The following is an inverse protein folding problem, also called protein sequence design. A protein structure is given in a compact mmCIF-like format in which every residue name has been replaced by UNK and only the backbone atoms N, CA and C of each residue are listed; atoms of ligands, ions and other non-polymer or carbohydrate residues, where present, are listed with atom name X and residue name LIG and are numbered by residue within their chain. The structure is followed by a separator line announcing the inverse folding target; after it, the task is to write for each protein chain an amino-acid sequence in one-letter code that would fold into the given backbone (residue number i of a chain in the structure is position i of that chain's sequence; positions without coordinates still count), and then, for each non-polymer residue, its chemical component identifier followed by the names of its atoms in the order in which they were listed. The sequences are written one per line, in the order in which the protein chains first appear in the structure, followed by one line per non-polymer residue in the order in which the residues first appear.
data_IF_573976706897
#
_entry.id   IF_573976706897
#
_cell.length_a   1.000
_cell.length_b   1.000
_cell.length_c   1.000
_cell.angle_alpha   90.00
_cell.angle_beta   90.00
_cell.angle_gamma   90.00
#
_symmetry.space_group_name_H-M   'P 1'
#
loop_
_entity.id
_entity.type
_entity.pdbx_description
1 polymer ?
#
# COMPACT_ATOMS: atom_id res chain seq x y z
N UNK A 1 6.76 -11.66 -48.96
CA UNK A 1 6.58 -10.98 -47.83
C UNK A 1 6.12 -10.26 -47.36
N UNK A 2 4.89 -9.87 -46.80
CA UNK A 2 4.21 -8.90 -46.53
C UNK A 2 4.54 -8.95 -44.91
N UNK A 3 5.40 -8.38 -43.99
CA UNK A 3 5.12 -8.02 -43.14
C UNK A 3 5.36 -6.34 -42.92
N UNK A 4 3.63 -5.39 -43.38
CA UNK A 4 3.30 -4.61 -42.88
C UNK A 4 3.47 -4.57 -41.24
N UNK A 5 4.16 -3.33 -40.89
CA UNK A 5 4.54 -2.74 -39.52
C UNK A 5 3.13 -2.07 -39.73
N UNK A 6 2.80 -2.47 -38.55
CA UNK A 6 1.50 -1.89 -37.72
C UNK A 6 1.65 -0.46 -37.10
N UNK A 7 0.98 0.38 -37.38
CA UNK A 7 1.42 2.02 -37.02
C UNK A 7 1.45 1.80 -35.32
N UNK A 8 2.24 2.75 -34.72
CA UNK A 8 2.68 2.69 -33.59
C UNK A 8 1.65 3.02 -32.31
N UNK A 9 0.10 3.40 -32.80
CA UNK A 9 -0.86 3.27 -32.16
C UNK A 9 -1.46 1.89 -31.54
N UNK A 10 -1.62 1.07 -33.29
CA UNK A 10 -1.90 -0.46 -33.10
C UNK A 10 -1.50 -1.27 -32.04
N UNK A 11 0.17 -0.84 -31.87
CA UNK A 11 1.19 -1.67 -30.92
C UNK A 11 0.72 -1.59 -29.36
N UNK A 12 0.55 0.38 -28.72
CA UNK A 12 -0.06 0.39 -27.65
C UNK A 12 -1.18 -0.03 -27.21
N UNK A 13 -2.11 -0.59 -27.66
CA UNK A 13 -3.56 -1.16 -27.67
C UNK A 13 -3.47 -2.54 -26.75
N UNK A 14 -2.36 -3.09 -27.16
CA UNK A 14 -2.08 -4.77 -26.96
C UNK A 14 -0.92 -5.18 -25.92
N UNK A 15 -0.64 -3.82 -25.48
CA UNK A 15 0.89 -4.06 -24.03
C UNK A 15 -0.11 -3.71 -23.16
N UNK A 16 0.07 -4.90 -22.21
CA UNK A 16 -0.37 -5.00 -20.92
C UNK A 16 0.20 -3.81 -20.22
N UNK A 17 -0.57 -3.45 -19.19
CA UNK A 17 -0.46 -1.96 -18.07
C UNK A 17 1.00 -3.05 -17.61
N UNK A 18 1.93 -2.14 -16.90
CA UNK A 18 3.06 -2.13 -15.62
C UNK A 18 2.32 -2.82 -14.55
N UNK A 19 2.64 -4.00 -14.59
CA UNK A 19 1.97 -3.96 -12.66
C UNK A 19 3.30 -2.96 -11.70
N UNK A 20 2.72 -2.86 -10.30
CA UNK A 20 3.24 -3.20 -9.01
C UNK A 20 2.42 -3.28 -8.05
N UNK A 21 2.90 -3.79 -6.73
CA UNK A 21 2.52 -4.50 -5.79
C UNK A 21 2.35 -3.46 -5.08
N UNK A 22 1.77 -3.22 -4.19
CA UNK A 22 1.66 -1.92 -3.07
C UNK A 22 1.41 -2.87 -2.06
N UNK A 23 2.12 -2.56 -0.72
CA UNK A 23 2.11 -3.30 0.43
C UNK A 23 1.88 -2.22 1.29
N UNK A 24 0.50 -2.56 2.00
CA UNK A 24 0.42 -1.29 2.86
C UNK A 24 -0.76 -1.84 4.45
N UNK A 25 -0.77 -1.01 5.43
CA UNK A 25 -1.65 -1.24 5.57
C UNK A 25 -2.32 -0.06 6.49
N UNK A 26 -3.49 0.39 6.74
CA UNK A 26 -4.46 1.28 6.81
C UNK A 26 -3.89 2.07 8.59
N UNK A 27 -3.53 1.14 9.19
CA UNK A 27 -2.91 1.62 10.55
C UNK A 27 -1.56 2.47 10.35
N UNK A 28 -0.98 2.47 9.05
CA UNK A 28 0.56 3.02 8.88
C UNK A 28 0.02 4.83 8.43
N UNK A 29 0.93 5.71 9.56
CA UNK A 29 0.94 7.06 8.90
C UNK A 29 1.15 6.93 7.89
N UNK A 30 2.87 6.72 7.54
CA UNK A 30 3.61 6.88 5.89
C UNK A 30 2.98 6.02 5.25
N UNK A 31 2.62 4.54 5.13
CA UNK A 31 1.46 4.80 3.71
C UNK A 31 -0.20 5.53 3.64
N UNK A 32 -0.34 6.60 4.66
CA UNK A 32 -1.83 7.51 4.52
C UNK A 32 -0.76 8.62 3.82
N UNK A 33 0.34 9.32 3.86
CA UNK A 33 1.24 10.38 3.62
C UNK A 33 1.23 9.97 2.53
N UNK A 34 2.17 8.58 2.13
CA UNK A 34 2.34 8.37 0.74
C UNK A 34 0.92 8.29 -0.19
N UNK A 35 0.04 7.75 -0.04
CA UNK A 35 -0.83 7.31 -0.91
C UNK A 35 -1.50 8.24 -2.20
N UNK A 36 -1.75 9.43 -1.92
CA UNK A 36 -2.03 10.10 -2.43
C UNK A 36 -0.72 10.71 -4.04
N UNK A 37 0.03 10.67 -3.61
CA UNK A 37 1.68 11.02 -4.88
C UNK A 37 1.88 9.57 -5.03
N UNK A 38 1.51 8.30 -4.27
CA UNK A 38 1.65 7.36 -4.95
C UNK A 38 0.11 6.98 -6.20
N UNK A 39 -1.12 7.38 -5.82
CA UNK A 39 -2.17 7.59 -6.78
C UNK A 39 -1.71 8.27 -7.89
N UNK A 40 -1.28 9.13 -8.16
CA UNK A 40 -0.79 10.36 -9.23
C UNK A 40 0.61 9.69 -10.08
N UNK A 41 1.46 8.49 -9.17
CA UNK A 41 2.11 8.12 -10.23
C UNK A 41 1.51 7.12 -10.61
N UNK A 42 0.60 6.01 -10.18
CA UNK A 42 -0.01 5.04 -10.66
C UNK A 42 -0.51 5.56 -12.28
N UNK A 43 -1.62 6.76 -12.41
CA UNK A 43 -2.25 7.33 -13.35
C UNK A 43 -1.14 8.08 -14.26
N UNK A 44 0.04 8.46 -13.82
CA UNK A 44 0.65 8.86 -14.50
C UNK A 44 1.74 7.59 -15.88
N UNK A 45 1.93 7.01 -15.06
CA UNK A 45 2.42 5.47 -15.89
C UNK A 45 1.02 4.62 -16.03
N UNK A 46 0.01 4.77 -15.94
CA UNK A 46 -1.05 3.69 -16.77
C UNK A 46 -0.81 2.10 -16.03
N UNK A 47 -0.35 2.13 -14.44
CA UNK A 47 -0.09 0.92 -13.59
C UNK A 47 -1.43 0.14 -13.05
N UNK A 48 -0.90 -0.82 -13.48
CA UNK A 48 -2.11 -2.03 -11.97
C UNK A 48 -1.27 -1.97 -11.45
N UNK A 49 -1.96 -1.91 -10.08
CA UNK A 49 -1.64 -1.95 -8.75
C UNK A 49 -2.40 -3.42 -8.10
N UNK A 50 -1.72 -3.96 -7.62
CA UNK A 50 -1.87 -5.24 -7.10
C UNK A 50 -2.17 -5.13 -5.67
N UNK A 51 -3.05 -4.57 -4.98
CA UNK A 51 -2.58 -4.37 -3.31
C UNK A 51 -2.81 -5.20 -2.56
N UNK A 52 -1.88 -5.38 -1.83
CA UNK A 52 -1.80 -6.33 -0.58
C UNK A 52 -1.31 -5.67 0.59
N UNK A 53 -3.09 -5.61 1.18
CA UNK A 53 -2.74 -5.04 3.06
C UNK A 53 -2.11 -6.12 3.34
N UNK A 54 -1.41 -5.76 4.89
CA UNK A 54 -0.47 -6.49 5.28
C UNK A 54 -0.42 -6.26 6.54
N UNK A 55 -0.57 -7.06 7.92
CA UNK A 55 -0.78 -7.07 8.95
C UNK A 55 0.82 -7.03 9.49
N UNK A 56 1.26 -5.46 10.18
CA UNK A 56 2.87 -4.80 10.30
C UNK A 56 3.40 -5.38 11.43
N UNK A 57 2.65 -6.29 12.56
CA UNK A 57 3.05 -6.46 13.98
C UNK A 57 4.12 -7.75 12.95
N UNK A 58 3.29 -8.73 12.49
CA UNK A 58 4.08 -9.68 12.06
C UNK A 58 5.10 -9.61 11.30
N UNK A 59 4.87 -8.60 10.67
CA UNK A 59 5.93 -8.95 9.45
C UNK A 59 7.07 -8.20 10.21
N UNK A 60 7.15 -6.86 11.29
CA UNK A 60 8.41 -6.84 12.24
C UNK A 60 8.75 -7.50 12.87
N UNK A 61 8.27 -8.45 13.48
CA UNK A 61 8.97 -9.68 14.21
C UNK A 61 9.91 -10.59 13.59
N UNK A 62 9.07 -10.58 11.72
CA UNK A 62 10.27 -11.58 11.35
C UNK A 62 11.17 -11.19 10.60
N UNK A 63 11.52 -9.78 10.45
CA UNK A 63 12.42 -9.38 9.32
C UNK A 63 13.20 -8.20 10.07
N UNK A 64 13.28 -8.39 11.68
CA UNK A 64 14.03 -7.81 12.66
C UNK A 64 13.66 -5.87 12.83
N UNK A 65 12.14 -5.38 12.18
CA UNK A 65 12.02 -4.04 12.94
C UNK A 65 11.34 -4.02 14.65
N UNK A 66 10.81 -3.07 15.04
CA UNK A 66 9.98 -3.10 16.29
C UNK A 66 8.99 -2.33 16.34
N UNK A 67 8.02 -2.92 16.62
CA UNK A 67 6.72 -2.18 16.86
C UNK A 67 7.43 -0.87 18.01
N UNK A 68 6.43 0.45 17.42
CA UNK A 68 6.47 1.68 17.88
C UNK A 68 6.98 1.77 19.28
N UNK A 69 5.96 1.25 19.79
CA UNK A 69 6.19 0.90 21.98
C UNK A 69 7.44 0.68 22.26
N UNK A 70 8.44 -0.28 21.46
CA UNK A 70 9.30 -1.20 21.71
C UNK A 70 10.62 -0.49 21.01
N UNK A 71 10.31 0.85 20.47
CA UNK A 71 11.36 1.19 19.62
C UNK A 71 11.84 2.46 21.13
N UNK A 72 13.65 2.46 20.83
CA UNK A 72 14.19 3.27 21.69
C UNK A 72 13.46 4.62 21.85
N UNK A 73 13.09 5.56 22.89
CA UNK A 73 12.44 6.35 23.18
C UNK A 73 12.78 7.85 22.05
N UNK A 74 14.36 7.77 21.83
CA UNK A 74 14.72 8.77 21.08
C UNK A 74 13.72 8.77 19.71
N UNK A 75 13.73 7.32 19.12
CA UNK A 75 13.28 6.99 17.86
C UNK A 75 11.85 7.40 17.99
N UNK A 76 11.48 7.39 19.15
CA UNK A 76 10.07 7.48 19.16
C UNK A 76 9.70 9.28 18.84
N UNK A 77 10.61 9.63 19.62
CA UNK A 77 10.47 11.58 19.61
C UNK A 77 10.82 11.67 17.94
N UNK A 78 11.64 11.05 17.44
CA UNK A 78 12.18 10.84 15.84
C UNK A 78 11.10 11.49 15.59
N UNK A 79 10.00 10.17 15.23
CA UNK A 79 9.35 9.96 14.16
C UNK A 79 8.35 10.90 14.67
N UNK A 80 8.07 11.24 16.07
CA UNK A 80 7.18 13.06 15.65
C UNK A 80 7.64 14.10 14.97
N UNK A 81 8.84 14.28 14.70
CA UNK A 81 9.43 15.42 14.30
C UNK A 81 9.24 14.97 12.61
N UNK A 82 9.30 13.76 12.42
CA UNK A 82 9.70 12.87 11.31
C UNK A 82 8.10 13.37 10.70
N UNK A 83 6.75 12.97 11.06
CA UNK A 83 5.53 12.99 10.87
C UNK A 83 4.89 14.57 10.47
N UNK A 84 5.83 15.66 11.13
CA UNK A 84 5.05 16.70 11.17
C UNK A 84 5.79 17.75 9.65
N UNK A 85 7.35 16.98 9.33
CA UNK A 85 8.09 17.13 8.37
C UNK A 85 7.23 17.15 6.96
N UNK A 86 6.64 15.98 6.90
CA UNK A 86 6.17 15.43 5.95
C UNK A 86 4.79 15.92 6.15
N UNK A 87 3.86 16.19 7.01
CA UNK A 87 2.72 17.07 7.03
C UNK A 87 2.84 17.85 6.22
N UNK A 88 3.70 18.98 6.65
CA UNK A 88 4.02 19.96 6.04
C UNK A 88 4.15 19.85 4.32
N UNK A 89 5.44 19.45 3.93
CA UNK A 89 5.74 18.87 2.86
C UNK A 89 4.65 18.44 1.93
N UNK A 90 3.82 17.53 2.25
CA UNK A 90 2.59 16.73 1.64
C UNK A 90 1.42 17.65 1.65
N UNK A 91 1.36 18.71 2.64
CA UNK A 91 -0.10 19.99 2.70
C UNK A 91 -0.79 18.90 2.97
N UNK A 92 -0.82 17.68 4.13
CA UNK A 92 -1.73 17.28 4.92
C UNK A 92 -2.53 17.96 6.25
N UNK A 93 -3.42 18.04 6.77
CA UNK A 93 -3.95 17.90 8.26
C UNK A 93 -4.27 16.50 8.92
N UNK A 94 -3.70 16.06 9.31
CA UNK A 94 -3.68 15.17 9.99
C UNK A 94 -3.48 15.03 11.27
N UNK A 95 -3.83 14.61 12.47
CA UNK A 95 -3.31 14.18 13.68
C UNK A 95 -1.97 13.49 14.43
N UNK A 96 -1.26 14.18 14.92
CA UNK A 96 0.16 13.01 15.15
C UNK A 96 -0.37 11.71 15.95
N UNK A 97 -1.08 11.84 16.62
CA UNK A 97 -1.57 11.24 17.43
C UNK A 97 -3.38 10.60 17.84
N UNK A 98 -4.06 10.08 16.27
CA UNK A 98 -5.24 10.09 16.58
C UNK A 98 -5.89 9.51 17.52
N UNK A 99 -7.37 9.75 17.72
CA UNK A 99 -8.07 9.03 19.00
C UNK A 99 -8.15 7.97 19.12
N UNK A 100 -8.52 7.40 17.97
CA UNK A 100 -8.22 5.45 17.87
C UNK A 100 -7.00 4.96 17.11
N UNK A 101 -5.89 5.41 17.18
CA UNK A 101 -4.83 4.81 17.09
C UNK A 101 -3.79 4.30 18.11
N UNK A 102 -3.11 3.50 18.03
CA UNK A 102 -3.36 2.59 17.28
C UNK A 102 -4.75 1.64 17.78
N UNK A 103 -5.11 0.93 16.27
CA UNK A 103 -6.24 0.18 16.29
C UNK A 103 -5.97 -1.58 15.71
N UNK A 104 -7.21 -2.49 15.95
CA UNK A 104 -6.80 -3.76 15.36
C UNK A 104 -7.15 -3.08 13.46
N UNK A 105 -6.07 -3.51 12.45
CA UNK A 105 -6.44 -3.04 11.57
C UNK A 105 -7.20 -4.58 10.41
N UNK A 106 -7.34 -5.41 10.93
CA UNK A 106 -7.43 -6.61 9.92
C UNK A 106 -8.57 -6.71 9.52
N UNK A 107 -9.55 -6.01 10.05
CA UNK A 107 -10.96 -6.05 9.72
C UNK A 107 -10.98 -4.84 8.21
N UNK A 108 -10.48 -3.65 8.67
CA UNK A 108 -10.15 -2.41 7.76
C UNK A 108 -9.40 -2.97 6.98
N UNK A 109 -8.16 -3.33 6.74
CA UNK A 109 -7.41 -4.17 5.91
C UNK A 109 -7.92 -5.09 4.83
N UNK A 110 -9.07 -6.12 5.75
CA UNK A 110 -9.58 -7.16 5.35
C UNK A 110 -10.79 -6.64 4.07
N UNK A 111 -11.09 -5.22 4.28
CA UNK A 111 -12.43 -4.59 3.74
C UNK A 111 -11.66 -4.51 1.99
N UNK A 112 -10.49 -4.23 2.03
CA UNK A 112 -9.59 -3.74 0.85
C UNK A 112 -9.62 -5.22 -0.10
N UNK A 113 -9.27 -6.51 0.70
CA UNK A 113 -9.42 -7.92 -0.18
C UNK A 113 -10.77 -8.07 -0.30
N UNK A 114 -11.67 -8.27 0.65
CA UNK A 114 -13.02 -8.38 0.05
C UNK A 114 -13.47 -7.75 -1.15
N UNK A 115 -13.22 -6.13 -1.33
CA UNK A 115 -13.34 -5.63 -2.77
C UNK A 115 -12.87 -6.13 -3.87
N UNK A 116 -11.36 -6.34 -3.36
CA UNK A 116 -10.55 -7.11 -4.48
C UNK A 116 -11.05 -8.43 -5.31
N UNK A 117 -11.95 -9.61 -4.15
CA UNK A 117 -12.10 -10.63 -4.52
C UNK A 117 -13.57 -10.17 -4.95
N UNK A 118 -14.61 -9.17 -4.66
CA UNK A 118 -15.76 -9.03 -5.48
C UNK A 118 -15.83 -8.49 -6.83
N UNK A 119 -14.43 -8.11 -7.07
CA UNK A 119 -13.72 -7.42 -8.68
C UNK A 119 -14.18 -6.05 -8.50
N UNK A 120 -14.11 -5.45 -7.26
CA UNK A 120 -13.93 -3.82 -7.10
C UNK A 120 -12.89 -3.27 -6.97
N UNK A 121 -13.27 -2.28 -7.65
CA UNK A 121 -12.23 -1.04 -7.19
C UNK A 121 -12.04 -0.51 -5.37
N UNK A 122 -10.53 -0.94 -5.08
CA UNK A 122 -10.72 -0.74 -3.42
C UNK A 122 -10.26 0.91 -3.59
N UNK A 123 -9.80 1.51 -4.78
CA UNK A 123 -9.40 3.21 -4.72
C UNK A 123 -10.23 4.18 -3.75
N UNK A 124 -11.59 4.16 -4.29
CA UNK A 124 -12.60 5.21 -3.44
C UNK A 124 -12.56 4.46 -2.11
N UNK A 125 -12.55 3.44 -1.68
CA UNK A 125 -12.38 3.04 0.18
C UNK A 125 -11.26 3.92 0.66
N UNK A 126 -10.43 3.61 0.25
CA UNK A 126 -8.67 4.20 0.58
C UNK A 126 -8.62 5.31 0.57
N UNK A 127 -9.26 6.36 -0.31
CA UNK A 127 -9.48 7.85 -0.28
C UNK A 127 -10.57 8.20 0.90
N UNK A 128 -10.86 7.45 1.30
CA UNK A 128 -11.86 7.93 2.29
C UNK A 128 -11.42 6.75 3.68
N UNK A 129 -11.19 6.18 3.75
CA UNK A 129 -10.32 5.42 4.82
C UNK A 129 -9.39 6.06 5.32
N UNK A 130 -8.47 5.76 4.68
CA UNK A 130 -6.92 6.69 5.22
C UNK A 130 -7.39 8.24 6.38
N UNK A 131 -7.97 9.31 5.57
CA UNK A 131 -8.46 10.45 6.03
C UNK A 131 -9.20 10.02 7.66
N UNK A 132 -10.29 8.92 7.55
CA UNK A 132 -10.75 8.61 8.54
C UNK A 132 -10.11 8.37 9.92
N UNK A 133 -8.90 7.57 9.44
CA UNK A 133 -8.38 7.15 10.80
C UNK A 133 -7.21 8.89 11.19
N UNK A 134 -7.01 9.25 10.43
CA UNK A 134 -5.51 10.33 10.29
C UNK A 134 -6.11 11.87 10.75
N UNK A 135 -7.34 12.02 9.57
CA UNK A 135 -7.79 13.80 10.06
C UNK A 135 -9.26 13.83 10.70
N UNK A 136 -10.13 12.41 10.61
CA UNK A 136 -11.52 12.86 11.18
C UNK A 136 -11.09 11.98 12.76
N UNK A 137 -9.71 11.07 12.81
CA UNK A 137 -10.40 10.08 14.12
C UNK A 137 -11.16 9.35 14.70
N UNK A 138 -11.92 8.62 13.36
CA UNK A 138 -12.63 7.60 13.36
C UNK A 138 -11.87 6.24 13.90
N UNK A 139 -12.79 5.35 14.55
CA UNK A 139 -12.50 4.05 14.86
C UNK A 139 -12.67 2.76 13.69
N UNK A 140 -11.37 2.99 12.78
CA UNK A 140 -11.48 2.10 11.72
C UNK A 140 -11.26 0.18 12.78
N UNK A 141 -11.40 -0.07 13.73
CA UNK A 141 -11.80 -1.50 14.22
C UNK A 141 -13.39 -1.73 14.13
N UNK A 142 -14.19 -0.75 14.41
CA UNK A 142 -15.83 -0.59 14.39
C UNK A 142 -16.46 -1.19 12.74
N UNK A 143 -17.03 -2.26 12.62
CA UNK A 143 -17.48 -2.59 11.61
C UNK A 143 -18.67 -1.74 11.51
N UNK A 144 -19.54 -1.30 11.78
CA UNK A 144 -20.26 0.32 11.86
C UNK A 144 -19.85 1.31 11.14
N UNK A 145 -18.21 1.97 11.19
CA UNK A 145 -17.63 2.84 10.83
C UNK A 145 -17.12 2.36 9.54
N UNK A 146 -17.16 1.08 8.93
CA UNK A 146 -16.28 0.32 8.00
C UNK A 146 -17.65 0.54 6.92
N UNK A 147 -18.54 0.25 7.00
CA UNK A 147 -19.76 0.26 6.38
C UNK A 147 -19.91 1.26 5.67
N UNK A 148 -20.02 2.38 6.92
CA UNK A 148 -20.33 3.61 6.00
C UNK A 148 -19.30 4.82 5.56
N UNK A 149 -18.20 3.77 5.78
CA UNK A 149 -16.74 4.67 5.02
C UNK A 149 -17.27 3.63 3.23
N UNK A 150 -17.21 2.41 3.30
CA UNK A 150 -17.70 1.69 2.17
C UNK A 150 -18.65 1.95 1.23
N UNK A 151 -20.14 2.44 2.05
CA UNK A 151 -21.05 2.99 1.38
C UNK A 151 -20.83 3.91 0.77
N UNK A 152 -20.26 5.36 1.21
CA UNK A 152 -20.07 6.33 0.70
C UNK A 152 -18.90 6.53 -0.45
N UNK A 153 -18.15 5.24 -0.38
CA UNK A 153 -17.29 4.90 -1.90
C UNK A 153 -17.98 4.56 -2.78
N UNK A 154 -19.23 3.98 -2.63
CA UNK A 154 -20.10 3.47 -3.43
C UNK A 154 -20.36 2.34 -3.45
N UNK A 155 -19.73 1.72 -2.24
CA UNK A 155 -19.22 0.04 -2.36
C UNK A 155 -20.62 -0.90 -1.33
N UNK A 156 -20.82 -1.68 -1.52
CA UNK A 156 -21.48 -2.45 -0.94
C UNK A 156 -21.14 -2.92 0.88
N UNK A 157 -21.20 -1.96 1.27
CA UNK A 157 -20.31 -2.02 2.60
C UNK A 157 -20.95 -2.96 3.53
N UNK A 158 -22.16 -3.07 3.86
CA UNK A 158 -22.79 -4.19 4.65
C UNK A 158 -21.90 -5.84 4.34
N UNK A 159 -22.11 -5.96 2.92
CA UNK A 159 -21.39 -7.35 2.31
C UNK A 159 -20.11 -7.65 2.48
N UNK A 160 -19.16 -6.25 2.47
CA UNK A 160 -18.09 -6.32 1.78
C UNK A 160 -17.39 -6.09 3.40
N UNK A 161 -18.01 -5.36 4.83
CA UNK A 161 -17.60 -5.36 5.53
C UNK A 161 -17.80 -7.11 6.83
N UNK A 162 -19.15 -7.92 6.31
CA UNK A 162 -18.89 -9.31 6.49
C UNK A 162 -18.06 -10.08 6.01
N UNK A 163 -17.87 -9.98 4.78
CA UNK A 163 -16.85 -10.75 4.17
C UNK A 163 -15.33 -10.58 4.34
N UNK A 164 -15.07 -9.44 4.96
CA UNK A 164 -13.93 -9.15 5.73
C UNK A 164 -14.10 -9.95 7.00
N UNK A 165 -15.08 -10.62 7.69
CA UNK A 165 -14.64 -11.17 9.19
C UNK A 165 -14.62 -12.41 8.93
N UNK A 166 -14.63 -12.71 7.66
CA UNK A 166 -14.51 -14.40 7.18
C UNK A 166 -13.28 -15.33 6.90
N UNK A 167 -12.78 -16.41 7.20
CA UNK A 167 -11.75 -17.32 7.23
C UNK A 167 -10.86 -17.02 5.94
N UNK A 168 -12.02 -17.04 5.01
CA UNK A 168 -11.08 -17.24 3.83
C UNK A 168 -9.96 -15.96 3.73
N UNK A 169 -10.48 -14.29 4.23
CA UNK A 169 -10.17 -13.07 4.15
C UNK A 169 -8.87 -13.22 4.92
N UNK A 170 -9.23 -13.77 5.90
CA UNK A 170 -7.95 -13.53 7.24
C UNK A 170 -7.03 -14.91 6.64
N UNK A 171 -6.85 -15.62 5.78
CA UNK A 171 -5.95 -16.96 4.72
C UNK A 171 -5.59 -15.90 3.88
N UNK A 172 -6.08 -14.94 2.98
CA UNK A 172 -5.64 -13.98 1.53
C UNK A 172 -4.58 -13.05 2.68
N UNK A 173 -5.23 -12.44 3.81
CA UNK A 173 -4.69 -10.93 4.59
C UNK A 173 -3.27 -12.31 5.08
N UNK A 174 -2.94 -13.39 5.48
CA UNK A 174 -1.97 -14.03 5.81
C UNK A 174 -1.00 -14.31 4.85
N UNK A 175 -1.17 -14.77 2.94
CA UNK A 175 -0.55 -15.11 2.51
C UNK A 175 -0.10 -13.68 1.61
N UNK A 176 -0.56 -12.31 1.84
CA UNK A 176 -0.13 -11.33 1.83
C UNK A 176 1.16 -10.98 2.63
N UNK A 177 1.23 -11.86 3.81
CA UNK A 177 2.39 -11.59 4.79
C UNK A 177 3.54 -11.97 4.02
N UNK A 178 2.87 -13.75 3.65
CA UNK A 178 3.85 -14.21 3.13
C UNK A 178 4.55 -13.80 1.95
N UNK A 179 3.75 -13.07 0.98
CA UNK A 179 4.06 -13.04 -0.09
C UNK A 179 5.13 -11.05 0.09
N UNK A 180 5.01 -10.59 1.32
CA UNK A 180 5.77 -9.51 1.51
C UNK A 180 6.89 -10.33 1.72
N UNK A 181 7.56 -11.00 2.72
CA UNK A 181 8.42 -11.79 3.08
C UNK A 181 9.12 -12.48 2.12
N UNK A 182 8.46 -12.79 0.99
CA UNK A 182 8.97 -13.69 0.21
C UNK A 182 9.74 -12.11 -0.76
N UNK A 183 8.87 -11.43 -1.01
CA UNK A 183 9.73 -10.15 -2.24
C UNK A 183 10.42 -9.51 -1.31
N UNK A 184 10.89 -9.54 -0.25
CA UNK A 184 12.05 -8.99 0.64
C UNK A 184 11.31 -7.51 1.21
N UNK A 185 9.82 -7.44 1.60
CA UNK A 185 9.36 -6.04 1.91
C UNK A 185 8.89 -6.48 3.54
N UNK A 186 9.49 -5.28 4.64
CA UNK A 186 9.65 -5.68 5.89
C UNK A 186 9.26 -3.90 6.40
N UNK A 187 8.25 -2.96 5.77
CA UNK A 187 7.57 -2.15 6.32
C UNK A 187 7.00 -1.55 4.75
N UNK A 188 5.72 -0.68 6.02
CA UNK A 188 4.57 -0.35 5.33
C UNK A 188 4.63 1.52 5.03
N UNK A 189 4.52 1.88 3.53
CA UNK A 189 4.37 1.41 2.46
C UNK A 189 5.80 0.78 1.92
N UNK A 190 5.48 -0.35 1.12
CA UNK A 190 6.06 -0.90 0.08
C UNK A 190 5.87 -1.44 -1.24
N UNK A 191 6.36 -0.37 -1.92
CA UNK A 191 6.22 -0.80 -3.32
C UNK A 191 7.11 -1.51 -4.06
N UNK A 192 6.75 -2.76 -4.84
CA UNK A 192 6.99 -3.82 -5.86
C UNK A 192 7.35 -3.67 -7.11
N UNK A 193 8.05 -3.62 -7.41
CA UNK A 193 8.39 -3.48 -9.28
C UNK A 193 9.43 -4.11 -9.99
N UNK A 194 8.90 -4.76 -10.76
CA UNK A 194 9.49 -6.15 -11.15
C UNK A 194 10.62 -6.92 -10.31
N UNK A 195 10.01 -6.92 -9.18
CA UNK A 195 10.49 -7.67 -8.11
C UNK A 195 11.95 -6.23 -7.28
N UNK A 196 12.30 -5.60 -7.25
CA UNK A 196 12.79 -4.33 -7.08
C UNK A 196 11.81 -3.42 -5.79
N UNK A 197 12.13 -3.88 -4.55
CA UNK A 197 11.61 -3.04 -3.31
C UNK A 197 11.78 -1.46 -3.17
N UNK A 198 10.77 -0.94 -3.27
CA UNK A 198 10.99 0.33 -2.80
C UNK A 198 10.36 0.55 -1.55
N UNK A 199 10.99 1.11 -0.33
CA UNK A 199 10.64 0.93 1.16
C UNK A 199 10.00 2.17 1.71
N UNK A 200 8.93 2.89 1.78
CA UNK A 200 8.78 3.91 2.35
C UNK A 200 8.16 5.02 1.36
N UNK A 201 7.33 6.03 1.82
CA UNK A 201 6.94 7.03 0.97
C UNK A 201 7.49 8.22 0.41
N UNK A 202 8.64 8.00 1.17
CA UNK A 202 10.12 8.82 0.68
C UNK A 202 11.10 8.72 -0.51
N UNK A 203 10.46 7.15 -0.95
CA UNK A 203 11.09 6.16 -1.85
C UNK A 203 10.31 6.74 -3.13
N UNK A 204 8.64 7.55 -3.01
CA UNK A 204 8.66 7.65 -4.21
C UNK A 204 8.78 8.25 -5.59
N UNK A 205 9.90 9.40 -5.36
CA UNK A 205 10.43 9.67 -6.48
C UNK A 205 11.38 8.77 -6.74
N UNK A 206 12.25 8.08 -6.46
CA UNK A 206 12.85 7.25 -6.59
C UNK A 206 12.05 6.20 -7.57
N UNK A 207 11.13 5.37 -7.54
CA UNK A 207 10.17 5.15 -8.16
C UNK A 207 10.03 5.38 -9.27
N UNK A 208 9.62 7.01 -9.16
CA UNK A 208 9.26 7.77 -10.50
C UNK A 208 10.52 7.47 -11.48
N UNK A 209 11.92 7.51 -10.99
CA UNK A 209 13.03 7.60 -11.72
C UNK A 209 13.06 6.27 -12.30
N UNK A 210 12.48 5.34 -11.86
CA UNK A 210 12.86 3.91 -11.97
C UNK A 210 12.03 3.69 -13.31
N UNK A 211 10.55 4.09 -13.35
CA UNK A 211 9.32 3.76 -13.85
C UNK A 211 9.50 4.72 -15.41
N UNK A 212 9.79 6.22 -15.63
CA UNK A 212 10.17 7.06 -16.25
C UNK A 212 11.90 6.46 -17.25
N UNK A 213 12.61 5.96 -16.37
CA UNK A 213 14.35 5.40 -17.28
C UNK A 213 13.56 4.46 -18.18
N UNK A 214 12.70 3.64 -17.49
CA UNK A 214 12.57 2.12 -17.60
C UNK A 214 13.96 1.25 -17.63
N UNK A 215 14.65 1.96 -16.74
CA UNK A 215 16.09 0.83 -16.52
C UNK A 215 15.39 -0.53 -16.20
N UNK A 216 16.38 -1.37 -16.07
CA UNK A 216 16.28 -2.98 -15.58
C UNK A 216 16.18 -2.52 -13.77
N UNK A 217 15.56 -3.71 -13.01
CA UNK A 217 15.69 -3.89 -11.90
C UNK A 217 16.83 -3.68 -11.19
N UNK A 218 17.42 -3.15 -10.26
CA UNK A 218 18.43 -3.45 -9.75
C UNK A 218 18.40 -4.82 -8.43
N UNK A 219 19.33 -5.81 -8.17
CA UNK A 219 19.43 -6.59 -7.73
C UNK A 219 20.45 -6.36 -6.31
N UNK A 220 20.37 -6.75 -5.35
CA UNK A 220 21.24 -7.24 -4.25
C UNK A 220 22.46 -8.39 -4.66
N UNK A 221 22.40 -8.76 -5.36
CA UNK A 221 22.99 -10.22 -6.06
C UNK A 221 24.13 -9.23 -6.94
N UNK A 222 25.45 -8.91 -6.54
CA UNK A 222 26.46 -8.63 -7.38
C UNK A 222 26.48 -8.38 -8.63
N UNK A 223 26.87 -7.65 -9.33
CA UNK A 223 27.64 -8.08 -10.99
C UNK A 223 28.20 -8.41 -11.17
N UNK A 224 28.25 -10.01 -11.88
CA UNK A 224 28.63 -11.39 -11.57
C UNK A 224 28.92 -12.55 -11.35
N UNK A 225 27.87 -12.41 -10.09
CA UNK A 225 27.09 -13.60 -9.93
C UNK A 225 25.94 -13.98 -10.86
N UNK A 226 26.35 -14.82 -11.18
CA UNK A 226 25.17 -15.56 -12.27
C UNK A 226 24.75 -16.85 -10.88
N UNK A 227 23.15 -16.10 -11.27
CA UNK A 227 22.74 -17.58 -10.35
C UNK A 227 22.82 -19.12 -10.99
N UNK A 228 23.49 -19.90 -10.35
CA UNK A 228 22.99 -21.46 -10.26
C UNK A 228 22.11 -21.90 -10.32
#
# INVERSE_FOLDING_TARGET
GIAESLHPLVQSRFRMPRQIDYYFSLQSPWAYIGHTPFVRLVSTYDLKVNYRPVLLVDLFSETGGLPLAKRHPVRQRYRLIELQRWRDKRGLNFHLQPANWPFNARLADGVVIAVLEAGLDPEPFLQRAYPAVWELELNLADPATLVKLADDAGLPGRQLVERSGSDAISAAYEQNRQNALDAGVFGSPGYVLDGEVFWGQDRIELLDDALKSGRKPYSSVGEGQESD
#
